data_IF_473004531184
#
_entry.id   IF_473004531184
#
_cell.length_a   1.000
_cell.length_b   1.000
_cell.length_c   1.000
_cell.angle_alpha   90.00
_cell.angle_beta   90.00
_cell.angle_gamma   90.00
#
_symmetry.space_group_name_H-M   'P 1'
#
loop_
_entity.id
_entity.type
_entity.pdbx_description
1 polymer ?
#
# COMPACT_ATOMS: atom_id res chain seq x y z
N UNK A 1 -21.26 -0.72 12.88
CA UNK A 1 -20.33 -1.65 13.12
C UNK A 1 -19.96 -2.72 12.23
N UNK A 2 -21.05 -3.33 11.82
CA UNK A 2 -21.31 -4.55 10.99
C UNK A 2 -20.43 -4.56 9.41
N UNK A 3 -20.89 -3.12 8.83
CA UNK A 3 -19.79 -2.30 7.62
C UNK A 3 -18.62 -3.12 7.94
N UNK A 4 -18.15 -2.19 9.02
CA UNK A 4 -16.61 -1.22 9.07
C UNK A 4 -16.16 -2.94 9.12
N UNK A 5 -16.27 -3.58 10.10
CA UNK A 5 -15.57 -4.97 10.33
C UNK A 5 -15.67 -5.99 9.35
N UNK A 6 -16.59 -5.74 8.35
CA UNK A 6 -16.75 -6.93 6.76
C UNK A 6 -15.99 -5.91 5.89
N UNK A 7 -15.32 -4.60 5.66
CA UNK A 7 -14.63 -4.01 4.68
C UNK A 7 -13.30 -4.76 5.39
N UNK A 8 -13.03 -4.47 6.84
CA UNK A 8 -11.69 -5.12 7.24
C UNK A 8 -11.38 -6.47 7.16
N UNK A 9 -12.50 -7.70 7.27
CA UNK A 9 -12.26 -9.17 6.91
C UNK A 9 -11.75 -9.09 5.92
N UNK A 10 -12.46 -8.55 4.65
CA UNK A 10 -12.19 -8.08 3.17
C UNK A 10 -11.19 -8.17 2.88
N UNK A 11 -10.53 -6.92 3.51
CA UNK A 11 -9.40 -6.50 2.97
C UNK A 11 -8.18 -7.20 3.41
N UNK A 12 -7.84 -7.57 5.02
CA UNK A 12 -7.38 -8.78 5.68
C UNK A 12 -7.21 -9.77 4.75
N UNK A 13 -8.12 -10.42 4.04
CA UNK A 13 -8.29 -11.44 3.03
C UNK A 13 -7.65 -11.78 1.80
N UNK A 14 -8.20 -10.15 1.25
CA UNK A 14 -6.85 -9.91 0.22
C UNK A 14 -5.46 -9.68 0.17
N UNK A 15 -5.27 -9.10 1.22
CA UNK A 15 -3.85 -8.69 1.54
C UNK A 15 -2.75 -9.86 2.36
N UNK A 16 -3.64 -10.67 2.57
CA UNK A 16 -3.21 -12.24 3.22
C UNK A 16 -2.32 -11.82 4.54
N UNK A 17 -3.26 -11.21 5.22
CA UNK A 17 -2.70 -10.43 6.31
C UNK A 17 -1.66 -11.48 7.65
N UNK A 18 -2.30 -12.70 7.55
CA UNK A 18 -1.31 -13.31 8.21
C UNK A 18 -0.22 -13.73 7.96
N UNK A 19 -0.28 -14.05 6.64
CA UNK A 19 1.15 -14.17 5.85
C UNK A 19 1.90 -12.91 5.25
N UNK A 20 1.57 -12.22 6.08
CA UNK A 20 2.35 -10.67 6.10
C UNK A 20 3.03 -10.50 7.51
N UNK A 21 2.03 -11.09 7.96
CA UNK A 21 2.54 -11.50 9.86
C UNK A 21 3.67 -11.87 9.86
N UNK A 22 3.79 -13.44 9.54
CA UNK A 22 4.81 -14.41 9.63
C UNK A 22 6.06 -13.71 8.73
N UNK A 23 5.83 -13.16 8.27
CA UNK A 23 7.22 -12.92 6.66
C UNK A 23 7.74 -11.36 7.36
N UNK A 24 6.87 -10.49 8.10
CA UNK A 24 7.20 -9.61 9.17
C UNK A 24 7.17 -9.21 10.24
N UNK A 25 7.26 -9.93 10.88
CA UNK A 25 6.94 -9.95 12.28
C UNK A 25 7.26 -9.04 13.34
N UNK A 26 8.33 -8.44 13.07
CA UNK A 26 8.36 -7.26 13.64
C UNK A 26 7.73 -5.35 13.25
N UNK A 27 6.87 -6.05 12.04
CA UNK A 27 6.03 -4.66 11.76
C UNK A 27 4.54 -4.68 11.97
N UNK A 28 4.12 -5.80 12.75
CA UNK A 28 2.62 -5.64 12.62
C UNK A 28 1.72 -4.52 12.96
N UNK A 29 2.08 -3.52 13.93
CA UNK A 29 1.72 -2.03 13.72
C UNK A 29 1.68 -1.25 12.31
N UNK A 30 2.71 -1.47 12.12
CA UNK A 30 2.71 -0.78 10.72
C UNK A 30 1.79 -1.45 9.54
N UNK A 31 1.45 -2.63 9.30
CA UNK A 31 0.48 -3.75 9.01
C UNK A 31 -0.79 -3.25 9.04
N UNK A 32 -1.02 -3.07 10.69
CA UNK A 32 -2.02 -2.99 11.25
C UNK A 32 -2.53 -1.26 10.66
N UNK A 33 -1.47 -0.32 10.36
CA UNK A 33 -2.08 0.98 10.23
C UNK A 33 -2.55 0.95 8.40
N UNK A 34 -1.45 0.37 7.98
CA UNK A 34 -1.59 0.36 6.22
C UNK A 34 -3.11 -0.49 6.15
N UNK A 35 -3.77 -1.24 7.08
CA UNK A 35 -4.94 -2.32 6.99
C UNK A 35 -6.22 -1.13 7.16
N UNK A 36 -6.17 -0.39 8.03
CA UNK A 36 -6.56 0.51 8.71
C UNK A 36 -7.09 1.54 7.60
N UNK A 37 -6.06 2.31 7.15
CA UNK A 37 -5.68 3.23 6.24
C UNK A 37 -6.47 2.91 5.10
N UNK A 38 -6.23 1.49 4.48
CA UNK A 38 -6.95 0.82 3.07
C UNK A 38 -8.41 0.89 3.28
N UNK A 39 -8.83 0.58 4.79
CA UNK A 39 -10.45 0.37 5.13
C UNK A 39 -10.89 2.02 5.12
N UNK A 40 -10.19 2.92 5.48
CA UNK A 40 -10.87 4.24 5.79
C UNK A 40 -10.86 4.59 3.92
N UNK A 41 -9.99 4.34 3.56
CA UNK A 41 -9.78 5.06 1.86
C UNK A 41 -11.20 4.16 1.65
N UNK A 42 -11.20 2.95 1.65
CA UNK A 42 -12.20 2.37 0.38
C UNK A 42 -13.58 2.37 1.27
N UNK A 43 -13.62 2.82 2.10
CA UNK A 43 -15.32 3.64 3.01
C UNK A 43 -15.14 4.79 2.85
N UNK A 44 -14.52 5.73 2.35
CA UNK A 44 -14.50 7.23 1.92
C UNK A 44 -15.47 7.10 0.83
N UNK A 45 -16.70 8.35 1.07
CA UNK A 45 -17.88 9.02 0.23
C UNK A 45 -17.65 9.86 -0.59
N UNK A 46 -16.44 10.89 -0.04
CA UNK A 46 -15.45 11.54 -0.94
C UNK A 46 -15.82 11.49 -2.81
N UNK A 47 -16.27 12.19 -3.65
CA UNK A 47 -16.72 11.87 -5.07
C UNK A 47 -15.12 12.38 -5.45
N UNK A 48 -14.19 12.87 -4.65
CA UNK A 48 -12.61 13.35 -4.87
C UNK A 48 -11.92 13.14 -4.12
N UNK A 49 -10.98 12.37 -3.99
CA UNK A 49 -9.71 12.32 -3.50
C UNK A 49 -7.98 12.82 -3.74
N UNK A 50 -7.16 13.70 -2.97
CA UNK A 50 -5.76 14.30 -3.43
C UNK A 50 -5.24 13.37 -3.13
N UNK A 51 -4.26 12.82 -4.20
CA UNK A 51 -3.20 11.38 -3.92
C UNK A 51 -2.12 12.40 -4.76
N UNK A 52 -0.89 12.64 -4.45
CA UNK A 52 0.28 13.04 -5.15
C UNK A 52 0.07 13.97 -5.98
N UNK A 53 -0.66 14.95 -5.00
CA UNK A 53 -1.23 16.45 -5.48
C UNK A 53 -1.74 16.07 -6.90
N UNK A 54 -2.38 15.25 -7.04
CA UNK A 54 -3.80 14.67 -8.39
C UNK A 54 -4.60 14.79 -7.32
N UNK A 55 -6.22 15.10 -8.42
CA UNK A 55 -7.69 15.25 -7.83
C UNK A 55 -7.97 13.75 -8.91
N UNK A 56 -8.39 12.67 -7.97
CA UNK A 56 -8.83 11.74 -8.50
C UNK A 56 -10.30 11.18 -8.12
N UNK A 57 -11.15 10.95 -9.23
CA UNK A 57 -12.56 10.47 -8.40
C UNK A 57 -12.42 9.44 -7.46
N UNK A 58 -13.13 9.81 -6.46
CA UNK A 58 -13.26 8.38 -5.19
C UNK A 58 -13.64 6.83 -5.86
N UNK A 59 -14.47 6.96 -6.52
CA UNK A 59 -14.86 5.58 -7.33
C UNK A 59 -13.47 4.91 -7.83
N UNK A 60 -12.93 5.70 -8.65
CA UNK A 60 -11.27 5.15 -8.94
C UNK A 60 -10.24 4.90 -7.62
N UNK A 61 -10.08 5.62 -6.67
CA UNK A 61 -9.75 5.35 -5.48
C UNK A 61 -9.50 4.15 -5.13
N UNK A 62 -11.33 4.01 -4.61
CA UNK A 62 -11.30 3.20 -4.18
C UNK A 62 -11.33 2.08 -4.56
N UNK A 63 -11.52 1.69 -5.89
CA UNK A 63 -11.23 0.33 -7.06
C UNK A 63 -9.79 0.05 -7.19
N UNK A 64 -9.08 1.01 -7.14
CA UNK A 64 -7.31 0.58 -6.83
C UNK A 64 -7.03 0.14 -5.81
N UNK A 65 -7.99 0.83 -4.73
CA UNK A 65 -7.45 0.30 -2.69
C UNK A 65 -7.80 -1.24 -2.83
N UNK A 66 -9.05 -1.18 -2.94
CA UNK A 66 -9.76 -2.88 -3.31
C UNK A 66 -9.05 -3.70 -4.24
N UNK A 67 -8.09 -3.50 -4.76
CA UNK A 67 -7.12 -4.44 -5.70
C UNK A 67 -6.05 -4.28 -4.99
N UNK A 68 -5.57 -3.97 -3.77
CA UNK A 68 -4.35 -4.12 -3.21
C UNK A 68 -3.90 -5.65 -2.90
N UNK A 69 -3.20 -6.14 -2.78
CA UNK A 69 -2.63 -7.57 -2.40
C UNK A 69 -1.52 -7.93 -1.24
N UNK A 70 -1.29 -8.85 -0.90
CA UNK A 70 0.28 -8.80 -0.17
C UNK A 70 1.32 -8.10 -0.64
N UNK A 71 1.64 -8.12 -2.20
CA UNK A 71 2.66 -7.66 -2.80
C UNK A 71 3.00 -6.33 -2.36
N UNK A 72 1.73 -5.75 -2.98
CA UNK A 72 1.59 -4.16 -2.50
C UNK A 72 1.67 -3.80 -1.01
N UNK A 73 1.36 -4.52 -0.31
CA UNK A 73 2.07 -4.01 1.28
C UNK A 73 3.33 -4.18 1.21
N UNK A 74 3.85 -5.30 0.53
CA UNK A 74 5.53 -5.49 0.74
C UNK A 74 6.42 -4.65 0.43
N UNK A 75 5.84 -4.14 -0.96
CA UNK A 75 6.31 -2.65 -1.52
C UNK A 75 6.33 -2.00 -0.90
N UNK A 76 5.65 -1.44 0.09
CA UNK A 76 5.55 -0.33 0.55
C UNK A 76 5.62 -0.13 2.27
N UNK A 77 6.09 -1.37 2.91
CA UNK A 77 6.97 -1.52 3.72
C UNK A 77 8.65 -1.36 3.24
N UNK A 78 8.66 -1.95 2.22
CA UNK A 78 10.31 -1.89 1.61
C UNK A 78 10.84 -0.30 1.14
N UNK A 79 9.87 0.33 0.72
CA UNK A 79 9.58 1.68 0.62
C UNK A 79 9.55 2.64 1.57
N UNK A 80 8.93 2.36 2.96
CA UNK A 80 9.63 2.72 4.22
C UNK A 80 10.66 2.71 5.15
N UNK A 81 10.95 1.87 4.46
CA UNK A 81 12.47 0.91 5.41
C UNK A 81 13.55 1.80 4.33
N UNK A 82 13.54 1.43 3.30
CA UNK A 82 14.73 1.87 2.61
C UNK A 82 14.61 3.45 2.38
N UNK A 83 13.41 4.28 2.98
CA UNK A 83 13.54 5.61 2.90
C UNK A 83 14.35 6.70 4.21
N UNK A 84 15.88 6.85 3.53
CA UNK A 84 16.41 8.06 4.01
C UNK A 84 16.19 9.63 4.27
N UNK A 85 15.03 9.66 3.83
CA UNK A 85 14.70 11.31 4.11
C UNK A 85 13.14 11.06 5.34
N UNK A 86 13.42 12.45 5.81
CA UNK A 86 12.20 12.87 6.63
C UNK A 86 10.53 13.13 6.04
N UNK A 87 10.32 11.98 6.27
CA UNK A 87 8.21 11.82 6.25
C UNK A 87 7.65 13.11 7.23
N UNK A 88 7.42 13.93 6.10
CA UNK A 88 6.83 14.68 7.14
C UNK A 88 5.37 15.06 7.36
N UNK A 89 4.41 13.90 6.32
CA UNK A 89 2.98 13.93 6.66
C UNK A 89 3.45 12.20 6.48
N UNK A 90 2.98 10.81 7.31
CA UNK A 90 3.16 10.07 7.03
C UNK A 90 1.63 9.15 5.98
N UNK A 91 0.80 9.66 6.88
CA UNK A 91 -0.70 9.23 5.79
C UNK A 91 -0.51 9.82 4.67
N UNK A 92 -0.11 10.85 4.13
CA UNK A 92 0.19 11.21 2.81
C UNK A 92 0.73 10.33 1.30
N UNK A 93 1.93 10.08 2.02
CA UNK A 93 3.14 9.02 1.82
C UNK A 93 2.28 7.57 1.56
N UNK A 94 2.04 7.27 2.72
CA UNK A 94 1.30 5.72 2.71
C UNK A 94 0.14 5.88 1.75
N UNK A 95 -0.89 6.71 1.43
CA UNK A 95 -1.49 6.55 0.27
C UNK A 95 -1.10 6.96 -0.91
N UNK A 96 -0.14 7.91 -1.22
CA UNK A 96 0.28 7.79 -2.47
C UNK A 96 1.37 6.79 -2.40
N UNK A 97 1.57 5.95 -2.12
CA UNK A 97 2.64 4.96 -1.87
C UNK A 97 1.55 3.57 -2.54
N UNK A 98 0.57 3.43 -1.94
CA UNK A 98 -0.17 2.81 -2.05
C UNK A 98 -1.32 2.34 -2.91
N UNK A 99 -1.46 3.87 -4.03
CA UNK A 99 -2.38 3.96 -4.59
C UNK A 99 -1.59 4.09 -6.29
N UNK A 100 -0.17 3.92 -6.00
CA UNK A 100 0.88 3.97 -7.33
C UNK A 100 1.35 2.75 -7.01
N UNK A 101 1.24 1.55 -5.98
CA UNK A 101 2.08 0.35 -5.85
C UNK A 101 1.22 -0.27 -6.81
N UNK A 102 0.27 -0.96 -7.71
CA UNK A 102 -0.12 -1.46 -8.75
C UNK A 102 0.24 -0.87 -9.97
N UNK A 103 0.63 -0.04 -10.47
CA UNK A 103 1.59 0.63 -11.45
C UNK A 103 2.94 1.24 -10.85
N UNK A 104 3.86 0.67 -9.99
CA UNK A 104 5.00 0.74 -9.32
C UNK A 104 5.98 -0.63 -9.13
N UNK A 105 5.07 -1.61 -8.54
CA UNK A 105 6.24 -2.33 -8.13
C UNK A 105 6.95 -3.51 -8.98
N UNK A 106 6.26 -3.43 -10.44
CA UNK A 106 7.04 -4.11 -11.14
C UNK A 106 8.62 -3.47 -11.49
N UNK A 107 8.19 -1.91 -11.64
CA UNK A 107 9.21 -1.12 -12.42
C UNK A 107 10.39 -1.20 -10.94
N UNK A 108 9.74 -1.13 -9.61
CA UNK A 108 10.34 -1.23 -8.63
C UNK A 108 11.61 -2.26 -8.39
N UNK A 109 10.91 -3.30 -8.14
CA UNK A 109 11.64 -4.58 -7.78
C UNK A 109 12.72 -5.14 -9.16
N UNK A 110 12.72 -4.88 -10.26
CA UNK A 110 13.56 -4.42 -11.29
C UNK A 110 14.47 -3.48 -11.42
N UNK A 111 14.64 -2.65 -10.75
CA UNK A 111 15.43 -1.45 -10.51
C UNK A 111 16.12 -2.07 -9.26
N UNK A 112 15.73 -2.72 -8.57
CA UNK A 112 16.86 -3.46 -7.64
C UNK A 112 17.42 -4.17 -7.99
N UNK A 113 17.00 -5.92 -8.64
CA UNK A 113 17.52 -6.41 -9.29
C UNK A 113 18.52 -6.13 -10.25
N UNK A 114 18.92 -4.94 -11.16
CA UNK A 114 19.74 -4.25 -11.68
C UNK A 114 20.60 -3.64 -11.02
N UNK A 115 20.36 -3.07 -9.82
CA UNK A 115 21.40 -2.66 -9.30
C UNK A 115 22.54 -3.16 -8.24
N UNK A 116 21.61 -4.88 -7.92
CA UNK A 116 22.63 -5.37 -7.30
C UNK A 116 22.62 -6.50 -7.85
N UNK A 117 22.15 -6.80 -9.06
CA UNK A 117 22.35 -8.26 -9.87
C UNK A 117 22.87 -7.51 -11.20
N UNK A 118 23.57 -6.87 -11.31
CA UNK A 118 24.23 -6.32 -12.67
C UNK A 118 24.39 -6.66 -13.93
N UNK A 119 24.63 -8.23 -13.72
CA UNK A 119 25.19 -9.31 -14.55
C UNK A 119 23.38 -10.08 -15.04
N UNK A 120 22.80 -9.82 -14.62
CA UNK A 120 21.50 -10.16 -14.65
C UNK A 120 20.15 -8.96 -15.39
N UNK A 121 21.19 -7.62 -15.50
CA UNK A 121 20.19 -6.97 -15.88
C UNK A 121 19.66 -6.98 -17.63
N UNK A 122 18.45 -6.65 -17.92
CA UNK A 122 18.16 -6.65 -19.19
C UNK A 122 18.25 -5.97 -20.06
#
# INVERSE_FOLDING_TARGET
METLHAYQSLIKENLEYDALLVSHPHDKNQIDEIVDLIVETVMCRSDRVLIASNWYSGALVRGKFMKLDYSHVEYVLHCLEGNTSKIKNIKKYLLAALFNAPSTISGYYRAEVNHDMPWLAR
#
